data_IF_753661222353
#
_entry.id   IF_753661222353
#
_cell.length_a   1.000
_cell.length_b   1.000
_cell.length_c   1.000
_cell.angle_alpha   90.00
_cell.angle_beta   90.00
_cell.angle_gamma   90.00
#
_symmetry.space_group_name_H-M   'P 1'
#
loop_
_entity.id
_entity.type
_entity.pdbx_description
1 polymer ?
#
# COMPACT_ATOMS: atom_id res chain seq x y z
N UNK A 1 -35.21 -20.44 -83.16
CA UNK A 1 -35.74 -19.18 -82.56
C UNK A 1 -34.43 -20.21 -80.99
N UNK A 2 -33.76 -19.72 -80.94
CA UNK A 2 -32.38 -20.42 -79.88
C UNK A 2 -32.16 -18.89 -79.17
N UNK A 3 -32.64 -18.50 -77.64
CA UNK A 3 -32.42 -18.00 -76.80
C UNK A 3 -31.29 -18.31 -76.09
N UNK A 4 -29.68 -18.20 -76.17
CA UNK A 4 -28.99 -18.28 -75.04
C UNK A 4 -29.10 -17.07 -73.81
N UNK A 5 -29.30 -18.30 -72.59
CA UNK A 5 -29.21 -17.15 -71.42
C UNK A 5 -27.45 -16.87 -71.34
N UNK A 6 -27.71 -15.31 -71.10
CA UNK A 6 -26.45 -14.57 -70.92
C UNK A 6 -26.08 -15.37 -69.85
N UNK A 7 -24.38 -15.72 -69.12
CA UNK A 7 -23.72 -15.73 -68.29
C UNK A 7 -24.10 -15.18 -66.73
N UNK A 8 -24.99 -15.11 -66.03
CA UNK A 8 -24.66 -14.68 -64.09
C UNK A 8 -23.30 -14.11 -64.00
N UNK A 9 -22.21 -13.38 -64.30
CA UNK A 9 -21.20 -13.72 -64.31
C UNK A 9 -21.01 -12.34 -63.26
N UNK A 10 -22.17 -11.21 -62.69
CA UNK A 10 -21.80 -10.20 -61.56
C UNK A 10 -22.12 -10.87 -60.44
N UNK A 11 -23.14 -11.76 -60.09
CA UNK A 11 -23.35 -12.26 -59.09
C UNK A 11 -22.72 -13.25 -57.89
N UNK A 12 -21.59 -14.12 -59.00
CA UNK A 12 -20.34 -14.81 -58.53
C UNK A 12 -19.53 -14.05 -57.95
N UNK A 13 -19.39 -12.87 -58.82
CA UNK A 13 -18.50 -11.83 -57.97
C UNK A 13 -18.31 -11.21 -56.35
N UNK A 14 -19.58 -10.92 -56.30
CA UNK A 14 -20.54 -10.44 -55.44
C UNK A 14 -20.08 -11.40 -54.20
N UNK A 15 -20.40 -12.46 -54.52
CA UNK A 15 -20.20 -13.65 -53.38
C UNK A 15 -18.99 -13.94 -52.89
N UNK A 16 -18.01 -13.87 -54.03
CA UNK A 16 -16.54 -14.24 -53.60
C UNK A 16 -16.05 -13.23 -52.64
N UNK A 17 -16.24 -11.70 -53.26
CA UNK A 17 -16.26 -10.62 -52.49
C UNK A 17 -16.82 -10.69 -51.09
N UNK A 18 -18.14 -11.17 -50.59
CA UNK A 18 -18.28 -11.10 -49.62
C UNK A 18 -17.61 -12.74 -48.81
N UNK A 19 -17.13 -13.93 -49.19
CA UNK A 19 -16.60 -14.81 -48.52
C UNK A 19 -14.83 -14.31 -47.97
N UNK A 20 -14.52 -13.50 -49.09
CA UNK A 20 -13.43 -12.67 -48.82
C UNK A 20 -13.14 -11.56 -47.57
N UNK A 21 -14.61 -11.37 -47.59
CA UNK A 21 -14.82 -10.03 -46.20
C UNK A 21 -15.18 -10.79 -45.34
N UNK A 22 -16.16 -11.44 -45.17
CA UNK A 22 -15.93 -12.55 -43.97
C UNK A 22 -14.74 -13.55 -43.66
N UNK A 23 -14.01 -13.81 -44.41
CA UNK A 23 -12.78 -14.65 -44.04
C UNK A 23 -11.83 -13.77 -43.41
N UNK A 24 -12.07 -12.11 -43.91
CA UNK A 24 -10.95 -11.56 -43.62
C UNK A 24 -11.03 -10.99 -42.23
N UNK A 25 -12.48 -10.73 -41.67
CA UNK A 25 -12.89 -10.32 -40.37
C UNK A 25 -12.89 -11.31 -39.39
N UNK A 26 -12.96 -12.75 -39.56
CA UNK A 26 -12.36 -13.88 -39.01
C UNK A 26 -11.35 -13.37 -38.67
N UNK A 27 -9.92 -13.44 -40.10
CA UNK A 27 -8.41 -13.43 -39.39
C UNK A 27 -8.20 -12.47 -38.45
N UNK A 28 -9.06 -11.35 -38.46
CA UNK A 28 -8.37 -10.00 -37.79
C UNK A 28 -9.08 -9.84 -36.44
N UNK A 29 -10.46 -11.00 -35.83
CA UNK A 29 -10.47 -11.20 -34.98
C UNK A 29 -9.65 -12.47 -34.04
N UNK A 30 -9.35 -13.28 -35.01
CA UNK A 30 -8.39 -14.21 -34.33
C UNK A 30 -6.95 -13.79 -34.25
N UNK A 31 -6.56 -13.24 -35.09
CA UNK A 31 -5.23 -12.19 -34.65
C UNK A 31 -5.20 -11.62 -33.62
N UNK A 32 -6.20 -10.55 -33.45
CA UNK A 32 -6.29 -9.99 -31.90
C UNK A 32 -6.55 -10.64 -30.60
N UNK A 33 -7.08 -11.79 -30.89
CA UNK A 33 -7.23 -12.70 -29.54
C UNK A 33 -5.79 -13.27 -29.56
N UNK A 34 -5.40 -14.05 -30.33
CA UNK A 34 -3.95 -14.65 -30.54
C UNK A 34 -2.93 -13.51 -29.46
N UNK A 35 -2.79 -12.37 -30.35
CA UNK A 35 -1.93 -11.51 -29.55
C UNK A 35 -2.33 -10.87 -28.10
N UNK A 36 -4.14 -10.66 -27.73
CA UNK A 36 -4.40 -11.04 -26.40
C UNK A 36 -3.78 -11.68 -25.59
N UNK A 37 -3.89 -13.14 -25.94
CA UNK A 37 -3.35 -14.35 -25.10
C UNK A 37 -1.54 -14.55 -24.90
N UNK A 38 -1.05 -13.87 -25.99
CA UNK A 38 0.74 -13.47 -26.23
C UNK A 38 0.64 -13.02 -25.03
N UNK A 39 0.35 -10.97 -24.99
CA UNK A 39 0.44 -10.72 -24.22
C UNK A 39 0.18 -10.82 -22.52
N UNK A 40 -1.05 -11.23 -22.28
CA UNK A 40 -1.59 -11.85 -21.08
C UNK A 40 -0.51 -13.13 -20.36
N UNK A 41 -0.08 -14.00 -21.38
CA UNK A 41 1.29 -14.28 -20.60
C UNK A 41 2.63 -14.28 -20.52
N UNK A 42 2.53 -13.10 -21.44
CA UNK A 42 4.36 -12.22 -20.84
C UNK A 42 3.70 -11.54 -19.77
N UNK A 43 2.71 -11.29 -19.78
CA UNK A 43 2.27 -10.02 -18.33
C UNK A 43 2.53 -11.06 -16.73
N UNK A 44 2.23 -12.12 -17.19
CA UNK A 44 2.31 -13.16 -15.92
C UNK A 44 3.16 -13.51 -15.79
N UNK A 45 4.32 -13.63 -16.82
CA UNK A 45 5.60 -14.23 -16.71
C UNK A 45 6.61 -13.20 -16.44
N UNK A 46 6.41 -12.03 -16.44
CA UNK A 46 7.17 -10.66 -16.38
C UNK A 46 6.37 -10.67 -14.97
N UNK A 47 5.40 -10.73 -14.23
CA UNK A 47 4.48 -10.34 -12.74
C UNK A 47 5.49 -11.37 -12.03
N UNK A 48 5.41 -12.73 -12.27
CA UNK A 48 6.06 -14.24 -11.44
C UNK A 48 7.79 -13.66 -11.10
N UNK A 49 8.30 -13.03 -12.75
CA UNK A 49 9.64 -13.09 -12.32
C UNK A 49 9.85 -11.72 -11.39
N UNK A 50 9.10 -10.94 -11.93
CA UNK A 50 8.95 -9.16 -10.62
C UNK A 50 8.71 -9.74 -9.13
N UNK A 51 7.71 -10.67 -8.90
CA UNK A 51 7.52 -11.38 -7.76
C UNK A 51 8.39 -11.86 -7.09
N UNK A 52 9.73 -12.79 -8.35
CA UNK A 52 10.78 -13.56 -6.87
C UNK A 52 12.29 -12.34 -6.59
N UNK A 53 11.88 -11.19 -7.92
CA UNK A 53 13.16 -10.17 -7.80
C UNK A 53 12.76 -9.48 -6.02
N UNK A 54 11.56 -9.13 -6.34
CA UNK A 54 10.79 -7.95 -5.10
C UNK A 54 10.98 -8.67 -3.85
N UNK A 55 10.67 -10.21 -3.95
CA UNK A 55 10.80 -11.00 -2.33
C UNK A 55 12.30 -11.20 -2.01
N UNK A 56 13.74 -11.53 -3.19
CA UNK A 56 14.69 -11.17 -2.99
C UNK A 56 14.89 -10.05 -2.29
N UNK A 57 14.45 -8.78 -2.67
CA UNK A 57 15.40 -7.67 -2.22
C UNK A 57 14.48 -7.44 -1.00
N UNK A 58 13.51 -7.86 -0.48
CA UNK A 58 12.81 -7.51 0.92
C UNK A 58 13.34 -8.47 1.69
N UNK A 59 13.64 -9.81 1.17
CA UNK A 59 14.40 -10.39 2.44
C UNK A 59 16.19 -10.20 2.57
N UNK A 60 16.91 -9.24 1.74
CA UNK A 60 17.89 -8.96 1.90
C UNK A 60 17.99 -7.75 3.03
N UNK A 61 17.47 -7.01 2.55
CA UNK A 61 16.48 -5.71 3.54
C UNK A 61 16.41 -6.32 5.04
N UNK A 62 15.17 -7.47 4.82
CA UNK A 62 14.80 -7.40 6.00
C UNK A 62 16.03 -8.46 7.15
N UNK A 63 16.82 -9.14 6.15
CA UNK A 63 18.05 -10.03 7.32
C UNK A 63 19.14 -8.90 7.68
N UNK A 64 18.79 -7.58 6.52
CA UNK A 64 20.28 -7.23 7.20
C UNK A 64 19.77 -5.84 8.12
N UNK A 65 18.74 -5.57 8.73
CA UNK A 65 17.98 -4.66 9.62
C UNK A 65 17.28 -5.93 11.26
N UNK A 66 17.97 -6.95 10.67
CA UNK A 66 17.11 -8.00 11.73
C UNK A 66 18.71 -8.29 12.50
N UNK A 67 19.93 -8.19 11.59
CA UNK A 67 20.96 -8.79 11.71
C UNK A 67 21.63 -7.42 12.86
N UNK A 68 21.38 -6.30 12.42
CA UNK A 68 22.02 -5.27 12.72
C UNK A 68 20.67 -4.01 13.47
N UNK A 69 20.52 -4.35 14.45
CA UNK A 69 19.53 -3.37 15.49
C UNK A 69 19.72 -2.00 15.02
N UNK A 70 21.08 -1.50 15.03
CA UNK A 70 21.52 -0.26 14.97
C UNK A 70 21.19 0.27 13.61
N UNK A 71 21.07 -0.72 12.50
CA UNK A 71 20.67 -0.18 11.10
C UNK A 71 19.68 -0.27 10.59
N UNK A 72 18.79 -0.49 12.05
CA UNK A 72 16.99 -0.15 11.67
C UNK A 72 16.47 1.01 11.46
N UNK A 73 15.98 1.35 10.51
CA UNK A 73 15.40 2.88 10.12
C UNK A 73 14.40 3.29 11.21
N UNK A 74 15.06 4.92 12.20
CA UNK A 74 13.65 5.66 12.56
C UNK A 74 13.22 6.45 11.89
N UNK A 75 13.64 6.48 10.86
CA UNK A 75 12.66 7.28 9.72
C UNK A 75 12.43 6.80 8.34
N UNK A 76 11.55 6.72 7.22
CA UNK A 76 11.67 6.13 6.38
C UNK A 76 12.79 6.28 4.99
N UNK A 77 13.33 5.23 4.86
CA UNK A 77 14.79 5.20 4.40
C UNK A 77 14.18 4.37 2.97
N UNK A 78 15.11 4.70 1.76
CA UNK A 78 15.32 4.30 0.50
C UNK A 78 16.29 3.11 0.61
N UNK A 79 16.77 2.13 0.25
CA UNK A 79 17.90 1.30 0.48
C UNK A 79 17.76 0.94 -1.06
N UNK A 80 18.61 0.54 -1.87
CA UNK A 80 19.30 0.11 -3.20
C UNK A 80 19.58 -1.33 -2.98
N UNK A 81 19.16 -2.38 -3.70
CA UNK A 81 19.56 -3.57 -3.60
C UNK A 81 19.50 -4.53 -5.17
N UNK A 82 20.88 -4.59 -5.37
CA UNK A 82 21.63 -4.94 -6.10
C UNK A 82 21.22 -6.48 -6.44
N UNK A 83 20.47 -7.24 -7.00
CA UNK A 83 19.79 -8.07 -7.09
C UNK A 83 20.28 -9.02 -8.76
N UNK A 84 20.45 -10.16 -9.01
CA UNK A 84 20.35 -10.81 -10.21
C UNK A 84 20.44 -9.92 -11.55
N UNK A 85 21.45 -8.94 -11.92
CA UNK A 85 21.64 -7.86 -12.29
C UNK A 85 20.66 -6.90 -12.12
N UNK A 86 19.91 -6.65 -11.49
CA UNK A 86 18.78 -5.38 -11.53
C UNK A 86 18.58 -4.30 -9.70
N UNK A 87 19.30 -3.58 -10.06
CA UNK A 87 19.22 -2.44 -9.37
C UNK A 87 17.80 -2.23 -8.69
N UNK A 88 17.22 -2.60 -7.50
CA UNK A 88 15.93 -2.91 -7.40
C UNK A 88 16.04 -1.98 -5.59
N UNK A 89 14.77 -0.90 -5.64
CA UNK A 89 14.41 0.17 -4.85
C UNK A 89 14.28 -0.45 -3.58
N UNK A 90 13.94 -0.68 -2.45
CA UNK A 90 13.41 -1.01 -1.01
C UNK A 90 13.27 0.09 -0.71
N UNK A 91 11.61 0.75 0.08
CA UNK A 91 11.58 1.62 1.23
C UNK A 91 11.32 0.76 2.52
N UNK A 92 11.83 1.07 2.99
CA UNK A 92 11.47 0.59 4.63
C UNK A 92 10.96 1.98 5.25
N UNK A 93 9.62 1.56 5.91
CA UNK A 93 9.26 2.97 6.50
C UNK A 93 8.23 2.15 7.79
N UNK A 94 8.70 2.51 9.36
CA UNK A 94 8.56 2.42 10.43
C UNK A 94 6.53 2.64 10.67
N UNK A 95 6.37 1.39 11.23
CA UNK A 95 4.89 1.61 10.68
C UNK A 95 4.13 2.77 12.05
N UNK A 96 4.93 3.27 13.14
CA UNK A 96 4.67 4.41 14.39
C UNK A 96 4.41 5.35 13.42
N UNK A 97 4.85 5.72 12.19
CA UNK A 97 4.87 7.04 11.42
C UNK A 97 3.11 7.18 11.07
N UNK A 98 2.50 6.24 11.53
CA UNK A 98 0.61 5.94 11.18
C UNK A 98 0.11 5.89 12.66
N UNK A 99 -0.96 6.30 12.78
CA UNK A 99 -2.07 6.16 14.17
C UNK A 99 -1.86 5.24 14.18
N UNK A 100 -1.75 4.23 15.34
CA UNK A 100 -1.77 3.15 15.90
C UNK A 100 -3.28 2.85 16.90
N UNK A 101 -4.43 2.03 15.99
CA UNK A 101 -5.63 2.17 16.45
C UNK A 101 -5.88 1.14 17.54
N UNK A 102 -4.62 0.60 18.04
CA UNK A 102 -4.55 -0.65 19.42
C UNK A 102 -4.21 0.42 20.43
N UNK A 103 -3.07 1.37 20.13
CA UNK A 103 -2.64 2.28 20.98
C UNK A 103 -2.79 3.43 21.68
N UNK A 104 -2.69 4.17 20.40
CA UNK A 104 -3.27 5.88 20.76
C UNK A 104 -4.38 5.92 21.48
N UNK A 105 -4.29 7.14 22.10
CA UNK A 105 -5.18 7.97 22.95
C UNK A 105 -6.48 8.28 22.46
N UNK A 106 -7.57 8.11 23.09
CA UNK A 106 -8.88 9.07 22.60
C UNK A 106 -8.61 10.55 22.20
N UNK A 107 -8.07 11.38 22.66
CA UNK A 107 -8.03 12.25 22.06
C UNK A 107 -7.37 12.47 20.56
N UNK A 108 -6.17 11.52 20.22
CA UNK A 108 -5.75 11.45 19.24
C UNK A 108 -6.83 10.90 17.53
N UNK A 109 -7.91 9.74 17.79
CA UNK A 109 -8.86 9.53 17.69
C UNK A 109 -9.89 10.44 17.53
N UNK A 110 -9.67 11.60 18.35
CA UNK A 110 -10.98 12.89 17.88
C UNK A 110 -10.47 13.68 17.02
N UNK A 111 -9.16 13.79 17.27
CA UNK A 111 -8.80 15.08 15.71
C UNK A 111 -8.66 14.04 14.63
N UNK A 112 -8.15 13.03 14.37
CA UNK A 112 -8.20 12.25 13.16
C UNK A 112 -9.65 12.36 12.55
N UNK A 113 -10.40 11.77 13.65
CA UNK A 113 -11.92 12.14 13.35
C UNK A 113 -12.69 13.68 12.52
N UNK A 114 -12.29 14.33 13.49
CA UNK A 114 -12.69 15.66 12.57
C UNK A 114 -12.09 16.06 11.55
N UNK A 115 -10.29 15.61 11.68
CA UNK A 115 -9.94 16.22 10.38
C UNK A 115 -10.53 15.23 8.89
N UNK A 116 -11.32 14.03 9.16
CA UNK A 116 -12.08 13.27 8.25
C UNK A 116 -13.49 13.93 8.10
N UNK A 117 -13.59 15.15 8.60
CA UNK A 117 -14.81 16.03 8.44
C UNK A 117 -15.84 15.63 9.53
N UNK A 118 -16.16 15.00 10.83
CA UNK A 118 -17.20 14.83 11.87
C UNK A 118 -16.75 16.03 12.57
N UNK A 119 -17.83 16.68 13.02
CA UNK A 119 -18.26 17.57 14.30
C UNK A 119 -17.19 16.86 15.72
N UNK A 120 -17.04 17.73 16.12
CA UNK A 120 -16.27 17.54 17.74
C UNK A 120 -16.84 16.43 18.65
N UNK A 121 -18.11 16.63 18.77
CA UNK A 121 -18.94 15.78 19.05
C UNK A 121 -19.20 14.42 19.10
N UNK A 122 -19.13 14.20 17.52
CA UNK A 122 -19.80 13.01 16.90
C UNK A 122 -18.24 12.24 16.83
N UNK A 123 -17.35 13.19 16.54
CA UNK A 123 -16.02 12.64 16.77
C UNK A 123 -15.39 11.95 17.97
N UNK A 124 -15.73 12.56 19.15
CA UNK A 124 -15.70 12.31 20.46
C UNK A 124 -16.51 11.02 20.95
N UNK A 125 -17.58 10.92 20.57
CA UNK A 125 -18.66 9.46 20.45
C UNK A 125 -17.90 8.75 20.11
N UNK A 126 -17.58 8.82 18.36
CA UNK A 126 -17.05 7.73 17.63
C UNK A 126 -15.33 7.64 18.14
N UNK A 127 -14.60 8.01 18.63
CA UNK A 127 -13.48 7.92 19.55
C UNK A 127 -13.95 7.21 20.72
N UNK A 128 -14.94 7.36 21.72
CA UNK A 128 -15.33 6.73 22.45
C UNK A 128 -15.53 4.92 22.24
N UNK A 129 -16.13 4.68 21.25
CA UNK A 129 -16.08 3.31 20.42
C UNK A 129 -15.23 2.72 20.27
N UNK A 130 -14.12 3.52 19.67
CA UNK A 130 -13.07 2.60 18.82
C UNK A 130 -12.28 2.03 20.12
N UNK A 131 -12.57 2.54 21.17
CA UNK A 131 -11.68 2.50 22.77
C UNK A 131 -12.40 1.43 23.34
N UNK A 132 -13.71 1.43 23.16
CA UNK A 132 -14.31 0.04 23.44
C UNK A 132 -14.58 -0.57 23.48
N UNK A 133 -14.23 -0.76 21.59
CA UNK A 133 -14.22 -1.60 20.52
C UNK A 133 -12.99 -2.41 21.21
N UNK A 134 -11.83 -1.26 21.06
CA UNK A 134 -10.37 -2.55 21.02
C UNK A 134 -10.47 -3.08 22.76
N UNK A 135 -11.19 -2.76 23.81
CA UNK A 135 -11.15 -3.00 25.17
C UNK A 135 -11.77 -4.32 25.66
N UNK A 136 -12.73 -4.66 24.44
CA UNK A 136 -13.54 -6.07 24.84
C UNK A 136 -12.50 -7.02 25.01
N UNK A 137 -13.17 -7.66 25.65
CA UNK A 137 -11.76 -8.98 26.09
C UNK A 137 -12.29 -10.50 25.63
N UNK A 138 -11.52 -10.63 25.05
CA UNK A 138 -11.68 -12.53 24.10
C UNK A 138 -11.95 -13.48 25.30
N UNK A 139 -12.26 -14.78 25.16
CA UNK A 139 -12.29 -15.57 25.87
C UNK A 139 -11.22 -16.16 26.80
N UNK A 140 -10.37 -15.47 26.71
CA UNK A 140 -8.74 -15.63 27.45
C UNK A 140 -8.75 -14.40 28.36
N UNK A 141 -9.51 -13.34 28.38
CA UNK A 141 -9.63 -12.25 29.40
C UNK A 141 -8.51 -11.07 28.65
N UNK A 142 -7.82 -11.25 27.89
CA UNK A 142 -7.25 -10.59 27.09
C UNK A 142 -7.66 -9.78 25.62
N UNK A 143 -7.56 -7.69 26.14
CA UNK A 143 -8.02 -7.01 25.04
C UNK A 143 -8.06 -7.58 23.66
N UNK A 144 -8.75 -7.32 23.03
CA UNK A 144 -9.67 -7.75 21.60
C UNK A 144 -8.18 -7.08 20.44
N UNK A 145 -7.99 -5.53 20.79
CA UNK A 145 -8.14 -5.07 20.09
C UNK A 145 -8.73 -4.67 18.37
N UNK A 146 -7.59 -4.46 17.85
CA UNK A 146 -7.72 -4.93 15.87
C UNK A 146 -6.82 -5.92 15.48
N UNK A 147 -7.23 -6.18 14.46
CA UNK A 147 -5.71 -7.09 13.74
C UNK A 147 -5.83 -6.57 12.58
N UNK A 148 -6.76 -5.88 11.70
CA UNK A 148 -6.34 -4.52 10.65
C UNK A 148 -7.42 -3.57 10.67
N UNK A 149 -6.79 -2.32 9.53
CA UNK A 149 -7.44 -1.23 9.71
C UNK A 149 -9.13 -1.42 9.32
N UNK A 150 -9.19 -2.47 8.70
CA UNK A 150 -10.56 -2.81 7.89
C UNK A 150 -11.70 -3.10 9.23
N UNK A 151 -11.04 -3.85 10.32
CA UNK A 151 -11.62 -4.05 11.52
C UNK A 151 -12.67 -2.46 12.64
N UNK A 152 -11.95 -1.61 12.26
CA UNK A 152 -12.91 -0.07 11.90
C UNK A 152 -14.58 -0.21 11.50
N UNK A 153 -14.30 -0.81 10.50
CA UNK A 153 -15.97 -0.69 10.12
C UNK A 153 -16.86 -1.62 11.04
N UNK A 154 -16.37 -1.96 11.79
CA UNK A 154 -17.26 -2.94 13.36
C UNK A 154 -17.46 -2.36 14.06
N UNK A 155 -16.66 -0.82 14.30
CA UNK A 155 -17.28 0.21 15.42
C UNK A 155 -18.25 1.35 15.06
N UNK A 156 -19.08 0.95 15.47
CA UNK A 156 -20.23 1.77 15.66
C UNK A 156 -20.01 3.35 15.14
N UNK A 157 -20.96 3.78 14.39
CA UNK A 157 -20.44 5.27 13.64
C UNK A 157 -19.26 5.23 12.45
N UNK A 158 -18.35 4.08 12.50
CA UNK A 158 -17.75 3.66 11.11
C UNK A 158 -18.46 3.37 10.12
N UNK A 159 -19.05 4.41 8.50
CA UNK A 159 -19.27 4.10 7.54
C UNK A 159 -17.94 3.91 6.69
N UNK A 160 -18.41 3.12 5.10
CA UNK A 160 -16.79 3.37 4.56
C UNK A 160 -16.55 4.84 4.01
N UNK A 161 -17.29 5.41 3.76
CA UNK A 161 -16.75 7.20 3.51
C UNK A 161 -15.59 7.57 4.58
N UNK A 162 -15.87 7.19 5.69
CA UNK A 162 -15.39 7.69 6.71
C UNK A 162 -14.19 6.47 7.19
N UNK A 163 -13.90 5.31 6.43
CA UNK A 163 -13.14 4.46 6.90
C UNK A 163 -11.83 4.70 5.49
N UNK A 164 -12.42 5.31 4.60
CA UNK A 164 -12.18 5.55 3.18
C UNK A 164 -10.83 6.66 3.89
N UNK A 165 -11.59 7.47 4.50
CA UNK A 165 -10.85 9.17 4.70
C UNK A 165 -9.35 8.39 5.95
N UNK A 166 -9.67 7.90 6.79
CA UNK A 166 -9.11 7.40 7.85
C UNK A 166 -8.00 6.10 7.73
N UNK A 167 -8.08 4.85 6.83
CA UNK A 167 -7.82 4.18 6.50
C UNK A 167 -5.62 4.69 5.75
N UNK A 168 -5.88 5.58 5.18
CA UNK A 168 -4.65 5.93 4.75
C UNK A 168 -3.45 6.47 6.23
N UNK A 169 -4.51 6.92 7.32
CA UNK A 169 -3.72 7.66 8.71
C UNK A 169 -3.37 6.16 9.22
N UNK A 170 -3.93 5.37 9.58
CA UNK A 170 -3.86 4.63 10.77
C UNK A 170 -3.24 3.09 10.53
N UNK A 171 -2.77 2.48 11.56
CA UNK A 171 -2.25 1.04 11.21
C UNK A 171 -3.21 0.37 13.07
N UNK A 172 -3.05 -1.06 12.06
CA UNK A 172 -3.60 -2.15 13.75
C UNK A 172 -2.33 -3.08 13.66
N UNK A 173 -0.99 -2.80 13.14
CA UNK A 173 -0.30 -3.59 12.93
C UNK A 173 0.57 -4.16 14.22
N UNK A 174 0.41 -2.77 15.05
CA UNK A 174 1.95 -2.64 16.22
C UNK A 174 0.77 -3.63 17.17
N UNK A 175 1.65 -4.34 17.93
CA UNK A 175 1.05 -4.21 19.26
C UNK A 175 0.50 -3.73 20.23
N UNK A 176 -0.30 -4.59 21.21
CA UNK A 176 -0.70 -3.85 22.19
C UNK A 176 0.54 -3.55 23.22
N UNK A 177 0.19 -2.56 24.28
CA UNK A 177 1.63 -1.93 24.81
C UNK A 177 2.49 -0.95 24.18
N UNK A 178 2.22 -0.36 22.84
CA UNK A 178 2.98 0.44 22.13
C UNK A 178 2.52 1.95 22.97
N UNK A 179 3.70 2.66 22.49
CA UNK A 179 3.31 4.42 23.07
C UNK A 179 2.23 4.90 22.83
N UNK A 180 1.61 4.60 21.51
CA UNK A 180 0.48 5.17 21.51
C UNK A 180 0.85 6.79 20.53
N UNK A 181 1.80 6.93 20.38
CA UNK A 181 2.33 8.19 19.98
C UNK A 181 2.68 7.86 18.35
N UNK A 182 3.00 8.92 17.42
CA UNK A 182 3.23 8.94 16.20
C UNK A 182 4.84 9.45 16.02
N UNK A 183 5.41 8.94 15.17
CA UNK A 183 6.76 9.10 14.61
C UNK A 183 6.66 10.10 13.69
N UNK A 184 6.56 11.72 13.65
CA UNK A 184 6.40 12.61 12.53
C UNK A 184 7.97 12.36 11.37
N UNK A 185 8.95 11.73 11.57
CA UNK A 185 9.98 10.83 10.99
C UNK A 185 9.32 10.11 9.79
N UNK A 186 8.55 9.15 10.58
CA UNK A 186 8.13 8.15 9.52
C UNK A 186 6.66 8.02 9.25
N UNK A 187 6.02 9.51 9.37
CA UNK A 187 4.60 9.63 9.04
C UNK A 187 4.22 10.07 7.74
N UNK A 188 3.73 9.97 6.84
CA UNK A 188 3.20 10.23 5.85
C UNK A 188 2.76 11.61 5.94
N UNK A 189 2.69 12.30 4.43
CA UNK A 189 1.96 13.80 4.38
C UNK A 189 0.37 13.80 5.28
N UNK A 190 -0.54 12.74 5.05
CA UNK A 190 -1.35 12.96 5.37
C UNK A 190 -1.80 12.93 6.97
N UNK A 191 -0.81 12.15 7.53
CA UNK A 191 -0.43 12.06 9.30
C UNK A 191 -0.10 13.45 9.87
N UNK A 192 1.45 13.90 8.75
CA UNK A 192 1.45 15.12 9.57
C UNK A 192 0.71 16.30 8.78
N UNK A 193 -0.27 16.44 8.28
CA UNK A 193 -1.43 17.45 7.79
C UNK A 193 -2.57 17.65 9.16
N UNK A 194 -2.65 16.17 9.47
CA UNK A 194 -3.51 15.90 10.84
C UNK A 194 -2.52 16.81 12.43
N UNK A 195 -1.45 16.07 12.49
CA UNK A 195 -0.61 16.40 13.18
C UNK A 195 -0.36 18.07 13.36
N UNK A 196 -0.64 18.45 12.70
CA UNK A 196 -0.53 20.38 12.38
C UNK A 196 -1.39 21.10 12.41
N UNK A 197 -2.85 20.06 12.38
CA UNK A 197 -4.16 20.83 13.10
C UNK A 197 -4.64 21.05 11.17
N UNK A 198 -4.30 20.53 10.33
CA UNK A 198 -4.72 21.02 8.75
C UNK A 198 -3.86 21.73 8.37
N UNK A 199 -2.58 22.42 8.77
CA UNK A 199 -2.04 23.20 8.37
C UNK A 199 -0.95 22.51 7.50
N UNK A 200 -1.42 22.43 5.98
CA UNK A 200 -0.76 21.48 4.94
C UNK A 200 0.75 22.41 4.25
N UNK A 201 1.10 23.60 4.87
CA UNK A 201 2.11 24.61 4.33
C UNK A 201 3.09 23.84 5.36
N UNK A 202 3.09 23.54 6.92
CA UNK A 202 3.73 23.09 7.62
C UNK A 202 4.25 21.80 7.64
N UNK A 203 3.14 20.78 7.50
CA UNK A 203 2.72 19.02 6.71
C UNK A 203 4.07 19.28 5.67
N UNK A 204 3.67 20.11 4.99
CA UNK A 204 4.75 19.42 3.24
C UNK A 204 5.91 20.25 3.80
N UNK A 205 6.51 21.38 5.04
CA UNK A 205 8.03 21.78 4.83
C UNK A 205 8.32 20.86 5.57
N UNK A 206 8.17 20.01 6.87
CA UNK A 206 8.53 19.00 7.58
C UNK A 206 8.64 17.70 6.67
N UNK A 207 7.53 17.20 5.65
CA UNK A 207 7.42 16.01 4.83
C UNK A 207 8.79 16.20 3.89
N UNK A 208 9.06 17.32 2.83
CA UNK A 208 10.07 17.70 2.03
C UNK A 208 11.51 17.92 2.67
N UNK A 209 11.30 18.50 4.41
CA UNK A 209 12.49 18.53 4.74
C UNK A 209 13.31 17.24 5.34
N UNK A 210 12.90 15.97 5.50
CA UNK A 210 12.66 14.91 5.84
C UNK A 210 13.36 14.07 4.92
N UNK A 211 12.54 14.16 3.42
CA UNK A 211 13.16 13.66 2.31
C UNK A 211 14.75 14.32 1.28
N UNK A 212 14.33 15.31 1.97
CA UNK A 212 16.25 16.30 1.52
C UNK A 212 17.48 15.78 2.74
N UNK A 213 17.14 15.11 4.15
CA UNK A 213 18.10 14.14 4.50
C UNK A 213 18.64 15.37 5.27
N UNK A 214 17.98 16.60 5.55
CA UNK A 214 18.99 17.91 6.69
C UNK A 214 18.76 17.62 7.97
N UNK A 215 19.25 17.64 8.79
CA UNK A 215 19.03 17.82 10.30
C UNK A 215 18.34 18.89 10.44
N UNK A 216 17.60 18.72 11.56
CA UNK A 216 17.15 19.60 12.35
C UNK A 216 16.11 20.00 11.87
N UNK A 217 15.14 19.54 11.20
CA UNK A 217 13.63 19.82 10.52
C UNK A 217 12.41 20.33 11.95
N UNK A 218 12.44 21.60 11.16
CA UNK A 218 11.10 22.55 12.58
C UNK A 218 10.25 21.90 12.67
N UNK A 219 10.03 21.22 14.09
CA UNK A 219 8.96 20.71 14.32
C UNK A 219 7.92 20.90 15.54
N UNK A 220 8.48 22.78 15.39
CA UNK A 220 7.56 23.56 16.50
C UNK A 220 6.06 23.56 16.37
N UNK A 221 5.40 23.08 15.12
CA UNK A 221 3.71 22.78 14.33
C UNK A 221 3.14 21.58 14.59
N UNK A 222 4.45 20.94 15.61
CA UNK A 222 3.09 19.54 15.52
C UNK A 222 3.04 19.27 17.57
N UNK A 223 1.83 19.01 17.70
CA UNK A 223 1.36 18.99 18.99
C UNK A 223 2.13 17.74 20.01
N UNK A 224 3.02 18.17 21.16
CA UNK A 224 3.74 17.55 21.53
C UNK A 224 3.17 16.06 22.16
N UNK A 225 2.22 16.01 22.07
CA UNK A 225 1.05 14.68 23.22
C UNK A 225 1.21 13.61 22.42
N UNK A 226 0.87 14.05 20.66
CA UNK A 226 1.01 12.99 20.14
C UNK A 226 2.12 12.41 19.58
N UNK A 227 3.17 12.83 19.22
CA UNK A 227 4.19 12.47 18.70
C UNK A 227 5.28 11.80 19.54
N UNK A 228 6.15 11.38 18.86
CA UNK A 228 7.37 10.72 19.36
C UNK A 228 8.43 10.55 18.31
N UNK A 229 9.51 11.47 18.58
CA UNK A 229 10.81 11.89 16.76
C UNK A 229 11.41 10.82 17.13
N UNK A 230 11.34 9.72 18.55
CA UNK A 230 12.58 8.92 18.38
C UNK A 230 12.09 7.36 18.84
N UNK A 231 11.35 7.15 18.93
CA UNK A 231 10.13 5.84 19.75
C UNK A 231 10.64 5.10 18.52
N UNK A 232 11.51 4.11 18.87
CA UNK A 232 11.61 2.82 17.70
C UNK A 232 9.99 1.72 17.92
N UNK A 233 10.40 1.18 16.61
CA UNK A 233 9.11 0.06 16.48
C UNK A 233 9.84 -1.34 15.98
N UNK A 234 9.40 -2.73 16.66
CA UNK A 234 9.71 -3.55 15.81
C UNK A 234 8.45 -3.57 14.01
N UNK A 235 7.84 -3.04 13.82
CA UNK A 235 7.28 -3.10 13.21
C UNK A 235 7.46 -2.15 11.75
N UNK A 236 7.46 -2.57 10.47
CA UNK A 236 7.87 -2.22 9.14
C UNK A 236 6.94 -2.50 7.92
N UNK A 237 6.45 -1.66 7.21
CA UNK A 237 6.00 -1.81 5.94
C UNK A 237 7.49 -1.62 5.10
N UNK A 238 7.74 -2.81 4.29
CA UNK A 238 9.27 -2.99 3.64
C UNK A 238 8.47 -2.77 1.95
N UNK A 239 8.70 -2.44 1.38
CA UNK A 239 8.26 -1.97 -0.55
C UNK A 239 8.87 -2.04 -1.11
N UNK A 240 9.03 -3.11 -2.22
CA UNK A 240 10.31 -3.17 -3.04
C UNK A 240 9.62 -2.46 -4.59
N UNK A 241 10.55 -2.06 -5.15
CA UNK A 241 9.80 -1.65 -6.67
C UNK A 241 11.12 -2.22 -7.34
N UNK A 242 10.60 -2.78 -8.27
CA UNK A 242 10.90 -3.80 -9.23
C UNK A 242 10.30 -3.23 -10.71
N UNK A 243 11.41 -2.54 -11.38
CA UNK A 243 11.38 -1.90 -12.98
C UNK A 243 10.54 -2.69 -13.60
N UNK A 244 9.56 -2.68 -14.44
CA UNK A 244 8.91 -3.04 -15.54
C UNK A 244 9.14 -2.05 -16.95
N UNK A 245 9.61 -2.54 -17.64
CA UNK A 245 10.07 -1.61 -18.93
C UNK A 245 9.41 -0.56 -19.19
N UNK A 246 9.30 0.25 -20.05
CA UNK A 246 8.33 1.21 -20.32
C UNK A 246 8.16 2.12 -18.99
N UNK A 247 8.49 2.91 -18.63
CA UNK A 247 7.90 3.50 -17.21
C UNK A 247 7.61 2.82 -16.07
N UNK A 248 6.83 1.48 -15.99
CA UNK A 248 6.36 0.93 -15.16
C UNK A 248 7.07 0.50 -14.45
N UNK A 249 6.45 0.09 -13.02
CA UNK A 249 7.02 -1.14 -12.14
C UNK A 249 6.06 -1.60 -11.44
N UNK A 250 6.23 -2.87 -11.21
CA UNK A 250 5.41 -3.72 -9.78
C UNK A 250 6.10 -3.40 -8.46
N UNK A 251 5.20 -2.72 -7.83
CA UNK A 251 5.71 -2.65 -6.15
C UNK A 251 4.95 -4.16 -5.00
N UNK A 252 6.13 -4.37 -4.98
CA UNK A 252 5.58 -5.72 -3.48
C UNK A 252 5.98 -4.80 -2.16
N UNK A 253 5.11 -5.18 -1.56
CA UNK A 253 4.64 -4.41 0.34
C UNK A 253 4.44 -5.09 1.01
N UNK A 254 5.14 -5.28 2.49
CA UNK A 254 5.37 -5.88 3.15
C UNK A 254 5.18 -5.46 4.25
N UNK A 255 4.23 -5.59 5.18
CA UNK A 255 4.23 -5.60 7.02
C UNK A 255 4.90 -6.51 7.86
N UNK A 256 6.04 -6.40 8.01
CA UNK A 256 6.40 -7.15 9.06
C UNK A 256 6.72 -6.72 10.20
N UNK A 257 6.57 -7.86 11.79
CA UNK A 257 7.20 -7.64 12.94
C UNK A 257 8.39 -7.96 13.28
N UNK A 258 9.38 -7.62 13.06
CA UNK A 258 10.53 -8.34 13.82
C UNK A 258 11.05 -8.64 14.91
N UNK A 259 11.46 -9.73 15.30
CA UNK A 259 11.63 -10.60 16.22
C UNK A 259 10.35 -11.83 16.52
N UNK A 260 9.59 -11.48 15.98
CA UNK A 260 8.61 -12.33 16.17
C UNK A 260 8.70 -13.67 15.09
N UNK A 261 8.96 -14.93 15.52
CA UNK A 261 9.52 -15.62 14.50
C UNK A 261 8.54 -16.08 13.56
N UNK A 262 8.54 -16.05 12.57
CA UNK A 262 7.90 -16.71 11.00
C UNK A 262 7.80 -17.98 10.57
N UNK A 263 7.70 -18.24 9.89
CA UNK A 263 7.36 -19.93 9.52
C UNK A 263 8.87 -20.30 9.08
N UNK A 264 8.92 -21.54 9.43
CA UNK A 264 10.23 -21.96 8.87
C UNK A 264 11.72 -21.14 9.14
N UNK A 265 11.81 -20.32 10.73
CA UNK A 265 12.56 -19.89 11.72
C UNK A 265 12.93 -18.36 11.05
N UNK A 266 12.15 -17.85 10.14
CA UNK A 266 12.31 -16.35 10.07
C UNK A 266 12.42 -15.66 10.90
N UNK A 267 13.46 -14.82 11.21
CA UNK A 267 13.28 -13.92 12.33
C UNK A 267 12.97 -12.80 12.48
N UNK A 268 11.25 -12.70 11.46
CA UNK A 268 10.12 -12.12 11.44
C UNK A 268 9.04 -12.86 11.07
N UNK A 269 8.01 -11.88 11.93
CA UNK A 269 6.91 -12.30 11.15
C UNK A 269 6.10 -11.49 10.03
N UNK A 270 5.03 -11.82 9.02
CA UNK A 270 4.59 -11.05 7.94
C UNK A 270 3.27 -11.42 7.85
N UNK A 271 2.48 -9.80 8.25
CA UNK A 271 1.65 -9.94 8.68
C UNK A 271 0.53 -9.46 7.40
N UNK A 272 0.92 -8.52 6.61
CA UNK A 272 0.10 -8.11 5.28
C UNK A 272 1.49 -8.47 4.12
N UNK A 273 0.25 -8.62 2.81
CA UNK A 273 0.81 -8.41 1.96
C UNK A 273 0.77 -7.71 0.65
N UNK A 274 1.17 -7.01 -0.31
CA UNK A 274 0.68 -6.09 -0.82
C UNK A 274 1.34 -5.91 -2.53
N UNK A 275 0.55 -6.36 -4.00
CA UNK A 275 1.12 -5.85 -4.84
C UNK A 275 0.02 -5.43 -6.15
N UNK A 276 0.85 -4.61 -6.22
CA UNK A 276 0.63 -3.22 -7.36
C UNK A 276 1.24 -2.84 -8.73
N UNK A 277 0.74 -2.82 -9.75
CA UNK A 277 1.64 -1.98 -10.52
C UNK A 277 1.62 -0.54 -11.06
N UNK A 278 2.09 0.20 -11.27
CA UNK A 278 2.41 1.33 -11.66
C UNK A 278 3.02 2.22 -12.08
N UNK A 279 3.14 3.52 -12.45
CA UNK A 279 4.19 4.11 -12.95
C UNK A 279 5.64 3.91 -11.59
N UNK A 280 7.05 4.30 -12.18
CA UNK A 280 7.97 4.64 -11.17
C UNK A 280 8.46 5.36 -10.23
N UNK A 281 8.72 5.29 -8.97
CA UNK A 281 8.13 6.52 -8.28
C UNK A 281 9.65 7.32 -8.53
#
# INVERSE_FOLDING_TARGET
MSTRPKPVNGMALIAVLWVVAALSLMLSALTHTVRGEIRQVSDAQARTQASALGDAAIYIVLQRITSAPEDRPKQSAMLVVPFNGVSIGVRVTPANGLIDINNAPPDLFRQMLMFSGKGDVQAQEIAAQIVAYRSRKDFFGKPLGFSASEDLLRVPGFDFDLYAKVAPLVTAEIPTGGSGKVNPMAAPLPVLELLTGGNKAAASSIFRARESGIPGTDMSALDPQHVAEMASTAVYSVRAEVPNGAGSSYFFERAVILGNPGPKGIPWQTIRMGLWSGPAD
#
